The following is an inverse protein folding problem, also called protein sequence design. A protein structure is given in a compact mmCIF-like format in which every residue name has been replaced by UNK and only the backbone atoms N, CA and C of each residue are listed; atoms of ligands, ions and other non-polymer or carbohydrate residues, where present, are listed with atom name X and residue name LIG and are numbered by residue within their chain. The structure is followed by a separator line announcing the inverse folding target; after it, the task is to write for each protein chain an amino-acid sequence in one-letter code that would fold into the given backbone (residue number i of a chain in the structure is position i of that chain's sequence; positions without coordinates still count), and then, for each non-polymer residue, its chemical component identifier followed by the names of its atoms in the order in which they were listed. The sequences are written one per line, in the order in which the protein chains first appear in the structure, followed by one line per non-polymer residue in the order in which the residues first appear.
data_IF_137679785258
#
_entry.id   IF_137679785258
#
_cell.length_a   1.000
_cell.length_b   1.000
_cell.length_c   1.000
_cell.angle_alpha   90.00
_cell.angle_beta   90.00
_cell.angle_gamma   90.00
#
_symmetry.space_group_name_H-M   'P 1'
#
loop_
_entity.id
_entity.type
_entity.pdbx_description
1 polymer ?
#
# COMPACT_ATOMS: atom_id res chain seq x y z
N UNK A 1 7.49 10.69 -38.40
CA UNK A 1 7.01 11.31 -37.61
C UNK A 1 7.40 10.12 -36.14
N UNK A 2 7.47 9.29 -36.10
CA UNK A 2 8.12 8.08 -34.88
C UNK A 2 9.78 8.67 -34.51
N UNK A 3 10.22 9.48 -34.78
CA UNK A 3 11.51 9.74 -34.44
C UNK A 3 11.66 10.65 -33.29
N UNK A 4 10.53 11.99 -33.48
CA UNK A 4 10.15 13.29 -32.89
C UNK A 4 9.64 12.82 -31.82
N UNK A 5 8.66 12.03 -31.51
CA UNK A 5 8.53 11.25 -30.17
C UNK A 5 9.04 10.91 -29.31
N UNK A 6 9.78 9.60 -29.99
CA UNK A 6 11.45 8.93 -28.60
C UNK A 6 12.25 10.24 -28.28
N UNK A 7 12.58 11.15 -29.17
CA UNK A 7 13.26 12.21 -28.58
C UNK A 7 12.55 13.26 -27.69
N UNK A 8 11.39 13.39 -27.54
CA UNK A 8 10.74 14.29 -26.63
C UNK A 8 10.57 13.45 -25.51
N UNK A 9 10.30 12.52 -25.13
CA UNK A 9 10.51 11.59 -24.32
C UNK A 9 11.42 11.44 -23.14
N UNK A 10 12.51 11.68 -23.85
CA UNK A 10 14.26 11.24 -23.52
C UNK A 10 14.41 12.82 -22.75
N UNK A 11 13.94 13.35 -23.53
CA UNK A 11 14.24 15.21 -23.27
C UNK A 11 13.47 15.40 -22.25
N UNK A 12 12.52 14.88 -21.86
CA UNK A 12 11.23 14.77 -20.33
C UNK A 12 11.85 14.31 -19.54
N UNK A 13 12.44 12.98 -19.40
CA UNK A 13 13.32 12.80 -18.59
C UNK A 13 14.96 12.90 -17.92
N UNK A 14 15.41 13.61 -18.92
CA UNK A 14 16.29 14.28 -18.63
C UNK A 14 16.28 15.15 -17.99
N UNK A 15 15.43 16.22 -18.35
CA UNK A 15 15.30 17.35 -17.60
C UNK A 15 14.05 17.58 -15.68
N UNK A 16 13.74 16.20 -15.68
CA UNK A 16 12.81 15.72 -14.39
C UNK A 16 14.79 15.47 -13.50
N UNK A 17 15.93 14.78 -14.07
CA UNK A 17 16.93 14.38 -13.29
C UNK A 17 17.53 15.40 -13.28
N UNK A 18 17.11 16.70 -14.05
CA UNK A 18 18.59 18.16 -13.89
C UNK A 18 17.62 18.56 -12.83
N UNK A 19 16.26 18.77 -12.75
CA UNK A 19 15.72 19.68 -11.74
C UNK A 19 15.66 18.87 -10.44
N UNK A 20 15.74 17.74 -10.38
CA UNK A 20 15.72 16.92 -9.03
C UNK A 20 17.61 17.03 -8.20
N UNK A 21 18.59 17.00 -9.19
CA UNK A 21 19.94 17.23 -8.90
C UNK A 21 19.97 19.09 -8.70
N UNK A 22 19.26 19.97 -9.73
CA UNK A 22 19.69 20.85 -9.09
C UNK A 22 18.98 21.71 -7.82
N UNK A 23 17.75 20.92 -7.47
CA UNK A 23 16.71 21.12 -6.11
C UNK A 23 17.46 20.67 -5.04
N UNK A 24 18.42 19.43 -5.29
CA UNK A 24 19.26 18.80 -4.22
C UNK A 24 20.41 19.96 -4.32
N UNK A 25 21.06 20.61 -5.04
CA UNK A 25 21.76 21.31 -5.34
C UNK A 25 21.71 22.94 -4.62
N UNK A 26 20.64 22.89 -4.72
CA UNK A 26 20.24 24.71 -3.68
C UNK A 26 19.54 24.30 -2.79
N UNK A 27 19.47 22.84 -2.04
CA UNK A 27 18.70 23.29 -0.55
C UNK A 27 20.52 22.83 0.26
N UNK A 28 21.69 22.65 -0.44
CA UNK A 28 23.05 22.56 -0.17
C UNK A 28 23.43 23.58 0.08
N UNK A 29 22.71 25.02 -0.01
CA UNK A 29 23.71 25.97 -0.44
C UNK A 29 22.61 27.15 0.26
N UNK A 30 21.68 27.07 0.73
CA UNK A 30 20.84 28.06 1.71
C UNK A 30 21.08 27.95 3.37
N UNK A 31 21.85 29.56 3.14
CA UNK A 31 22.73 29.79 4.89
C UNK A 31 21.42 29.34 5.84
N UNK A 32 20.06 29.59 5.61
CA UNK A 32 18.89 29.19 6.57
C UNK A 32 18.76 27.94 6.87
N UNK A 33 19.36 26.79 6.32
CA UNK A 33 19.41 25.29 6.94
C UNK A 33 20.52 25.43 7.05
N UNK A 34 20.59 25.49 8.34
CA UNK A 34 21.67 24.42 9.68
C UNK A 34 21.01 22.91 9.51
N UNK A 35 21.83 21.69 9.04
CA UNK A 35 20.89 20.45 8.84
C UNK A 35 21.01 20.24 10.23
N UNK A 36 20.21 19.74 10.95
CA UNK A 36 19.79 19.13 12.25
C UNK A 36 20.38 17.73 12.43
N UNK A 37 21.76 17.68 12.37
CA UNK A 37 22.66 16.68 11.99
C UNK A 37 23.53 15.84 12.87
N UNK A 38 23.28 16.74 14.05
CA UNK A 38 23.49 16.23 15.05
C UNK A 38 23.01 16.06 16.59
N UNK A 39 22.40 14.72 16.09
CA UNK A 39 21.45 14.59 17.52
C UNK A 39 22.07 14.89 18.80
N UNK A 40 22.24 15.94 20.02
CA UNK A 40 22.86 15.96 21.20
C UNK A 40 23.50 14.41 21.53
N UNK A 41 24.48 14.39 22.02
CA UNK A 41 25.26 13.61 22.47
C UNK A 41 24.89 13.17 23.66
N UNK A 42 23.91 13.48 24.73
CA UNK A 42 23.27 13.23 25.69
C UNK A 42 22.25 12.98 25.53
N UNK A 43 21.25 12.97 24.38
CA UNK A 43 20.31 12.72 24.12
C UNK A 43 20.47 11.29 23.34
N UNK A 44 21.48 10.94 22.79
CA UNK A 44 22.16 9.78 22.30
C UNK A 44 22.40 8.41 23.00
N UNK A 45 23.06 9.07 23.93
CA UNK A 45 23.43 8.39 25.78
C UNK A 45 21.98 7.07 26.26
N UNK A 46 21.25 8.51 25.82
CA UNK A 46 19.58 7.05 26.60
C UNK A 46 19.30 6.76 25.57
N UNK A 47 19.36 6.80 24.31
CA UNK A 47 18.56 5.65 23.41
C UNK A 47 19.62 5.11 23.15
N UNK A 48 19.81 3.63 23.86
CA UNK A 48 20.63 2.21 23.68
C UNK A 48 20.34 1.80 21.93
N UNK A 49 21.09 1.81 20.76
CA UNK A 49 20.92 1.74 19.31
C UNK A 49 20.88 0.22 19.59
N UNK A 50 20.94 -0.53 20.37
CA UNK A 50 20.30 -2.44 20.12
C UNK A 50 19.48 -2.09 20.91
N UNK A 51 18.59 -1.34 20.99
CA UNK A 51 16.94 -1.66 21.53
C UNK A 51 16.24 -0.86 20.55
N UNK A 52 16.65 -0.01 19.21
CA UNK A 52 16.16 0.60 18.26
C UNK A 52 16.19 -0.29 17.01
N UNK A 53 17.12 -0.86 17.12
CA UNK A 53 17.68 -1.72 15.85
C UNK A 53 17.91 -3.20 16.84
N UNK A 54 16.46 -3.53 16.92
CA UNK A 54 16.63 -4.97 17.02
C UNK A 54 17.48 -5.73 15.79
N UNK A 55 17.96 -7.02 16.18
CA UNK A 55 19.22 -7.84 15.81
C UNK A 55 18.68 -8.04 14.11
N UNK A 56 17.37 -8.27 13.86
CA UNK A 56 16.77 -8.51 12.89
C UNK A 56 16.23 -7.97 11.73
N UNK A 57 16.91 -6.85 11.58
CA UNK A 57 16.84 -5.63 10.63
C UNK A 57 18.25 -5.67 9.55
N UNK A 58 18.38 -6.59 9.36
CA UNK A 58 19.41 -7.22 8.41
C UNK A 58 18.94 -6.70 7.11
N UNK A 59 19.14 -5.29 6.48
CA UNK A 59 18.96 -4.49 4.93
C UNK A 59 19.27 -6.15 4.17
N UNK A 60 18.33 -6.90 3.18
CA UNK A 60 19.36 -8.03 2.64
C UNK A 60 19.75 -8.97 3.20
N UNK A 61 19.98 -9.35 4.59
CA UNK A 61 20.90 -10.80 5.12
C UNK A 61 19.85 -11.61 5.50
N UNK A 62 19.94 -13.08 5.18
CA UNK A 62 20.30 -14.02 6.14
C UNK A 62 19.25 -15.02 6.85
N UNK A 63 17.80 -14.27 6.83
CA UNK A 63 16.90 -15.48 7.84
C UNK A 63 16.13 -16.29 7.09
N UNK A 64 16.59 -17.42 7.03
CA UNK A 64 15.77 -18.52 7.29
C UNK A 64 14.64 -19.00 8.40
N UNK A 65 13.74 -19.20 8.75
CA UNK A 65 12.92 -18.87 9.97
C UNK A 65 13.70 -19.77 11.11
N UNK A 66 14.55 -19.15 11.93
CA UNK A 66 15.11 -20.03 13.08
C UNK A 66 13.78 -21.02 13.66
N UNK A 67 13.58 -21.56 14.16
CA UNK A 67 12.76 -22.30 15.39
C UNK A 67 12.32 -21.45 16.45
N UNK A 68 10.85 -20.97 16.07
CA UNK A 68 10.87 -20.10 17.51
C UNK A 68 11.21 -18.31 17.02
N UNK A 69 11.36 -18.32 15.73
CA UNK A 69 11.35 -17.07 14.88
C UNK A 69 10.14 -16.51 14.08
N UNK A 70 9.83 -15.30 14.54
CA UNK A 70 8.49 -15.13 13.45
C UNK A 70 7.98 -15.33 12.23
N UNK A 71 7.17 -15.40 11.60
CA UNK A 71 6.76 -15.93 10.34
C UNK A 71 7.37 -15.27 9.05
N UNK A 72 7.61 -15.72 8.24
CA UNK A 72 8.32 -14.70 7.07
C UNK A 72 7.02 -13.98 6.83
N UNK A 73 7.44 -13.06 6.31
CA UNK A 73 6.14 -11.64 5.78
C UNK A 73 6.35 -11.89 4.63
N UNK A 74 5.00 -12.19 4.46
CA UNK A 74 4.31 -12.02 2.87
C UNK A 74 2.95 -10.91 3.06
N UNK A 75 2.85 -10.22 3.85
CA UNK A 75 1.39 -9.44 3.94
C UNK A 75 1.86 -8.25 3.58
N UNK A 76 2.61 -7.63 3.14
CA UNK A 76 3.15 -5.75 2.95
C UNK A 76 2.05 -5.02 2.18
N UNK A 77 1.00 -5.33 1.70
CA UNK A 77 -0.20 -4.64 1.91
C UNK A 77 -1.09 -4.13 2.71
N UNK A 78 -1.21 -5.02 3.95
CA UNK A 78 -1.71 -5.27 5.16
C UNK A 78 -0.95 -3.90 5.78
N UNK A 79 0.07 -3.78 5.83
CA UNK A 79 1.25 -2.56 6.05
C UNK A 79 2.57 -3.45 6.03
N UNK A 80 3.95 -2.28 5.78
CA UNK A 80 4.69 -2.27 5.76
C UNK A 80 6.31 -2.04 6.86
N UNK A 81 7.11 -2.39 7.18
CA UNK A 81 8.03 -2.19 7.93
C UNK A 81 8.47 -0.71 7.34
N UNK A 82 8.94 -0.32 8.23
CA UNK A 82 9.42 1.50 8.08
C UNK A 82 10.82 1.72 7.50
N UNK A 83 11.06 2.24 6.55
CA UNK A 83 12.27 2.03 6.42
C UNK A 83 13.33 2.95 7.25
N UNK A 84 14.77 2.43 7.72
CA UNK A 84 15.56 2.61 9.23
C UNK A 84 15.74 4.17 8.65
N UNK A 85 16.23 4.68 7.41
CA UNK A 85 16.42 5.91 6.89
C UNK A 85 15.15 6.94 7.32
N UNK A 86 14.09 6.57 7.06
CA UNK A 86 12.65 7.11 7.66
C UNK A 86 12.73 7.18 8.98
N UNK A 87 12.82 6.50 9.78
CA UNK A 87 12.60 6.51 11.32
C UNK A 87 13.78 7.36 11.49
N UNK A 88 15.14 7.22 11.22
CA UNK A 88 16.45 8.60 11.45
C UNK A 88 16.09 10.00 11.01
N UNK A 89 15.33 10.14 9.90
CA UNK A 89 14.78 11.85 9.91
C UNK A 89 13.65 11.57 10.60
N UNK A 90 12.74 10.76 11.27
CA UNK A 90 11.65 11.59 12.59
C UNK A 90 12.23 11.45 13.65
N UNK A 91 12.81 10.74 14.03
CA UNK A 91 13.71 10.68 15.62
C UNK A 91 14.02 12.08 15.74
N UNK A 92 14.64 13.40 15.72
CA UNK A 92 14.52 14.39 15.60
C UNK A 92 13.35 15.26 16.25
N UNK A 93 12.70 15.02 15.28
CA UNK A 93 10.64 15.70 15.53
C UNK A 93 10.45 14.80 16.87
N UNK A 94 10.67 13.69 16.81
CA UNK A 94 10.15 13.03 18.16
C UNK A 94 10.76 13.10 19.23
N UNK A 95 11.85 14.06 19.57
CA UNK A 95 12.48 14.13 20.77
C UNK A 95 12.97 15.02 21.36
N UNK A 96 13.54 16.30 20.44
CA UNK A 96 14.49 17.35 20.79
C UNK A 96 13.70 18.44 19.98
N UNK A 97 13.85 18.24 18.19
CA UNK A 97 13.60 19.40 17.48
C UNK A 97 11.81 19.37 17.35
N UNK A 98 11.13 18.75 18.60
CA UNK A 98 9.53 18.51 18.50
C UNK A 98 9.28 20.78 18.52
N UNK A 99 7.82 20.58 17.40
CA UNK A 99 7.44 21.58 17.80
C UNK A 99 5.61 21.75 17.07
N UNK A 100 4.95 22.83 17.04
CA UNK A 100 3.76 23.09 16.35
C UNK A 100 4.36 23.63 15.55
N UNK A 101 4.03 23.34 14.17
CA UNK A 101 4.30 23.97 12.75
C UNK A 101 3.34 25.29 12.52
N UNK A 102 2.05 25.83 13.71
CA UNK A 102 1.68 26.61 13.60
C UNK A 102 1.74 27.60 14.91
N UNK A 103 3.00 27.36 15.59
CA UNK A 103 3.42 28.44 16.62
C UNK A 103 4.50 29.33 15.52
N UNK A 104 4.07 30.45 15.47
CA UNK A 104 4.68 31.37 14.67
C UNK A 104 5.28 32.34 15.41
N UNK A 105 5.49 32.40 16.43
CA UNK A 105 6.31 33.20 17.52
C UNK A 105 7.27 33.00 18.56
N UNK A 106 7.97 31.52 18.13
CA UNK A 106 9.59 31.05 18.58
C UNK A 106 10.10 29.81 17.72
N UNK A 107 11.32 29.39 17.69
CA UNK A 107 11.79 28.53 16.97
C UNK A 107 11.43 27.24 16.50
N UNK A 108 11.03 26.14 17.92
CA UNK A 108 10.29 24.86 17.72
C UNK A 108 9.08 25.05 16.92
N UNK A 109 8.26 26.28 16.79
CA UNK A 109 7.54 26.17 15.82
C UNK A 109 7.60 26.45 13.84
N UNK A 110 8.88 27.38 13.98
CA UNK A 110 9.54 27.43 12.91
C UNK A 110 10.14 26.50 12.13
N UNK A 111 10.77 25.66 13.16
CA UNK A 111 11.84 24.56 12.88
C UNK A 111 10.64 23.35 12.32
N UNK A 112 9.55 23.16 13.18
CA UNK A 112 8.49 22.74 12.34
C UNK A 112 7.57 22.74 11.47
N UNK A 113 7.80 23.86 11.35
CA UNK A 113 6.64 24.26 9.90
C UNK A 113 7.70 24.07 8.65
N UNK A 114 9.23 24.41 8.99
CA UNK A 114 10.06 24.05 7.66
C UNK A 114 10.62 22.77 7.40
N UNK A 115 10.41 22.01 8.26
CA UNK A 115 10.26 20.68 7.76
C UNK A 115 8.94 19.88 7.36
N UNK A 116 8.03 20.39 7.41
CA UNK A 116 6.85 20.22 7.20
C UNK A 116 6.57 20.42 5.54
N UNK A 117 7.10 21.61 5.72
CA UNK A 117 6.77 22.56 4.39
C UNK A 117 8.40 21.33 3.32
N UNK A 118 9.24 21.40 3.97
CA UNK A 118 10.40 20.69 3.07
C UNK A 118 9.75 19.14 2.87
N UNK A 119 8.97 18.08 3.57
CA UNK A 119 8.56 16.80 3.39
C UNK A 119 7.11 17.34 2.53
N UNK A 120 6.39 18.62 2.41
CA UNK A 120 5.27 18.86 1.23
C UNK A 120 6.13 19.06 0.06
N UNK A 121 7.05 19.54 -0.07
CA UNK A 121 7.99 19.70 -1.52
C UNK A 121 8.29 18.43 -2.27
N UNK A 122 8.74 17.11 -1.37
CA UNK A 122 9.30 15.98 -1.48
C UNK A 122 8.58 15.00 -2.07
N UNK A 123 7.03 15.30 -1.28
CA UNK A 123 5.80 14.71 -1.61
C UNK A 123 5.67 15.34 -3.20
N UNK A 124 5.48 16.39 -3.89
CA UNK A 124 4.73 17.15 -4.61
C UNK A 124 6.17 16.94 -5.96
N UNK A 125 7.22 16.66 -5.19
CA UNK A 125 8.24 16.38 -6.72
C UNK A 125 8.09 14.83 -7.28
N UNK A 126 7.91 14.20 -6.31
CA UNK A 126 7.63 12.66 -6.54
C UNK A 126 6.65 11.94 -7.34
N UNK A 127 5.72 13.17 -7.41
CA UNK A 127 4.19 12.81 -7.86
C UNK A 127 3.91 14.02 -9.38
N UNK A 128 4.90 15.18 -9.46
CA UNK A 128 4.98 15.78 -10.58
C UNK A 128 4.28 17.13 -10.07
N UNK A 129 3.66 17.15 -8.71
CA UNK A 129 2.53 18.38 -8.67
C UNK A 129 3.88 19.76 -7.61
N UNK A 130 2.71 20.52 -6.99
CA UNK A 130 2.98 21.52 -6.75
C UNK A 130 2.83 21.19 -5.39
N UNK A 131 3.99 22.17 -4.54
CA UNK A 131 3.58 21.78 -2.83
C UNK A 131 2.13 22.16 -2.29
N UNK A 132 1.61 23.45 -2.91
CA UNK A 132 0.30 24.12 -2.45
C UNK A 132 -0.58 22.99 -3.02
N UNK A 133 -0.39 21.76 -4.04
CA UNK A 133 -1.56 21.25 -4.05
C UNK A 133 -1.41 19.82 -3.28
N UNK A 134 -0.50 19.61 -2.47
CA UNK A 134 -0.53 18.65 -1.04
C UNK A 134 -0.70 18.87 0.20
N UNK A 135 -1.94 17.53 0.74
CA UNK A 135 -2.77 18.17 1.60
C UNK A 135 -2.48 17.03 2.72
N UNK A 136 -1.96 17.31 3.79
CA UNK A 136 -1.61 16.18 4.80
C UNK A 136 -3.20 15.79 5.95
N UNK A 137 -3.18 14.47 5.78
CA UNK A 137 -4.35 14.13 6.50
C UNK A 137 -3.73 12.86 7.43
N UNK A 138 -4.74 11.92 8.29
CA UNK A 138 -3.98 11.02 8.87
C UNK A 138 -4.06 10.01 8.37
N UNK A 139 -4.38 9.75 7.06
CA UNK A 139 -4.46 8.39 6.26
C UNK A 139 -5.60 8.49 4.73
N UNK A 140 -5.23 7.69 4.52
CA UNK A 140 -6.56 7.23 3.04
C UNK A 140 -7.81 7.38 3.03
N UNK A 141 -8.24 6.46 4.42
CA UNK A 141 -9.65 7.05 4.89
C UNK A 141 -9.83 8.39 4.95
N UNK A 142 -9.19 8.97 5.45
CA UNK A 142 -9.48 10.63 5.50
C UNK A 142 -9.54 11.09 4.43
N UNK A 143 -8.69 11.07 3.34
CA UNK A 143 -8.74 11.42 2.23
C UNK A 143 -9.68 11.20 1.03
N UNK A 144 -9.99 9.82 1.53
CA UNK A 144 -11.05 9.27 0.45
C UNK A 144 -12.28 9.63 0.82
N UNK A 145 -12.37 10.15 2.27
CA UNK A 145 -14.08 10.81 2.64
C UNK A 145 -13.99 12.11 2.60
N UNK A 146 -13.01 13.02 2.51
CA UNK A 146 -12.99 14.50 2.43
C UNK A 146 -13.06 14.82 0.88
N UNK A 147 -11.99 14.08 0.15
CA UNK A 147 -12.42 13.96 -1.26
C UNK A 147 -13.52 13.66 -1.79
N UNK A 148 -14.70 12.77 -1.22
CA UNK A 148 -15.91 12.06 -1.81
C UNK A 148 -16.94 12.61 -1.00
N UNK A 149 -17.22 13.50 0.13
CA UNK A 149 -18.00 14.14 0.56
C UNK A 149 -17.40 15.97 0.61
N UNK A 150 -16.38 16.06 0.53
CA UNK A 150 -16.11 17.33 0.16
C UNK A 150 -16.47 17.67 -1.48
N UNK A 151 -16.70 16.84 -2.04
CA UNK A 151 -16.87 17.00 -3.72
C UNK A 151 -18.39 17.04 -3.63
N UNK A 152 -18.77 16.14 -3.31
CA UNK A 152 -20.41 15.68 -3.22
C UNK A 152 -21.23 17.17 -3.06
N UNK A 153 -21.20 17.38 -1.21
CA UNK A 153 -21.40 18.58 -0.40
C UNK A 153 -21.22 19.94 -1.12
N UNK A 154 -19.82 20.30 -2.09
CA UNK A 154 -19.94 21.33 -2.40
C UNK A 154 -20.67 21.75 -3.64
N UNK A 155 -21.36 20.70 -4.54
CA UNK A 155 -21.27 20.40 -5.96
C UNK A 155 -23.20 20.18 -5.83
N UNK A 156 -23.32 19.84 -4.46
CA UNK A 156 -25.00 19.17 -4.09
C UNK A 156 -25.93 20.25 -5.06
N UNK A 157 -25.77 21.38 -5.15
CA UNK A 157 -26.97 22.16 -5.94
C UNK A 157 -27.10 22.09 -7.39
N UNK A 158 -25.86 21.25 -8.16
CA UNK A 158 -25.76 21.51 -9.53
C UNK A 158 -25.41 19.97 -10.11
N UNK A 159 -24.51 18.59 -8.85
CA UNK A 159 -24.56 17.31 -9.25
C UNK A 159 -24.80 16.47 -8.35
N UNK A 160 -25.72 15.73 -8.54
CA UNK A 160 -26.11 14.45 -7.78
C UNK A 160 -25.66 13.18 -7.56
N UNK A 161 -24.77 13.24 -8.66
CA UNK A 161 -24.79 12.03 -8.97
C UNK A 161 -23.03 11.68 -9.19
N UNK A 162 -22.78 10.29 -8.29
CA UNK A 162 -21.05 9.80 -8.47
C UNK A 162 -21.34 8.66 -9.44
N UNK A 163 -20.04 8.49 -9.81
CA UNK A 163 -19.96 6.88 -10.30
C UNK A 163 -18.17 6.81 -9.66
N UNK A 164 -18.65 5.52 -9.07
CA UNK A 164 -17.58 4.71 -8.97
C UNK A 164 -17.15 3.53 -8.80
N UNK A 165 -16.44 2.38 -8.77
CA UNK A 165 -16.03 1.19 -9.20
C UNK A 165 -16.43 0.19 -7.93
N UNK A 166 -16.85 -1.07 -8.07
CA UNK A 166 -16.87 -2.25 -7.27
C UNK A 166 -16.19 -2.65 -6.64
N UNK A 167 -14.54 -2.29 -6.74
CA UNK A 167 -13.68 -3.12 -6.55
C UNK A 167 -12.71 -1.88 -5.41
N UNK A 168 -13.41 -1.29 -5.09
CA UNK A 168 -13.05 0.24 -4.06
C UNK A 168 -12.91 -0.31 -2.91
N UNK A 169 -11.68 0.68 -2.56
CA UNK A 169 -12.00 -0.28 -0.86
C UNK A 169 -12.63 0.35 -0.04
N UNK A 170 -12.95 -0.38 0.71
CA UNK A 170 -14.10 -0.20 1.78
C UNK A 170 -14.88 1.36 2.17
N UNK A 171 -13.20 1.98 2.76
CA UNK A 171 -13.97 3.38 2.68
C UNK A 171 -14.49 4.33 1.99
N UNK A 172 -14.39 3.71 0.89
CA UNK A 172 -15.07 4.81 -0.69
C UNK A 172 -16.00 4.19 -0.62
N UNK A 173 -16.74 2.99 -0.78
CA UNK A 173 -17.85 2.27 -1.06
C UNK A 173 -18.89 2.94 0.21
N UNK A 174 -18.14 3.04 1.77
CA UNK A 174 -18.94 3.40 2.16
C UNK A 174 -19.20 4.79 2.58
N UNK A 175 -18.57 5.46 2.38
CA UNK A 175 -18.81 6.92 2.13
C UNK A 175 -19.71 7.29 0.91
N UNK A 176 -20.04 6.36 -0.62
CA UNK A 176 -20.98 6.35 -1.64
C UNK A 176 -22.17 5.73 -0.72
N UNK A 177 -22.01 5.02 -0.01
CA UNK A 177 -23.50 4.73 1.12
C UNK A 177 -23.95 5.82 2.01
N UNK A 178 -23.01 6.77 2.07
CA UNK A 178 -23.74 7.59 3.34
C UNK A 178 -24.73 8.77 2.32
N UNK A 179 -23.64 8.80 1.29
CA UNK A 179 -23.90 9.97 0.52
C UNK A 179 -25.43 9.62 -0.32
N UNK A 180 -25.61 8.13 -0.55
CA UNK A 180 -26.69 7.53 -0.94
C UNK A 180 -27.76 8.25 -0.59
N UNK A 181 -27.62 8.05 1.22
CA UNK A 181 -28.50 8.23 2.37
C UNK A 181 -29.06 9.71 2.58
N UNK A 182 -28.29 10.84 1.81
CA UNK A 182 -27.95 11.81 1.94
C UNK A 182 -28.91 13.06 0.38
N UNK A 183 -29.42 11.60 -0.34
CA UNK A 183 -29.93 12.00 -1.66
C UNK A 183 -29.12 12.17 -2.48
N UNK A 184 -28.06 11.63 -2.75
CA UNK A 184 -26.96 11.17 -4.25
C UNK A 184 -27.32 9.92 -4.84
N UNK A 185 -27.21 9.89 -6.16
CA UNK A 185 -27.49 8.79 -6.93
C UNK A 185 -25.62 8.30 -6.87
N UNK A 186 -25.88 6.90 -6.83
CA UNK A 186 -24.39 6.32 -7.43
C UNK A 186 -24.35 5.05 -7.95
N UNK A 187 -23.34 5.31 -8.36
CA UNK A 187 -23.37 4.28 -10.21
C UNK A 187 -21.81 3.25 -10.06
N UNK A 188 -21.90 1.91 -9.30
CA UNK A 188 -21.16 1.32 -9.51
C UNK A 188 -20.42 0.48 -10.40
N UNK A 189 -19.26 1.15 -11.01
CA UNK A 189 -18.86 -0.01 -12.14
C UNK A 189 -17.68 -0.75 -11.85
N UNK A 190 -17.59 -1.98 -12.66
CA UNK A 190 -16.63 -3.17 -13.00
C UNK A 190 -15.34 -2.09 -13.49
N UNK A 191 -13.96 -1.92 -12.63
CA UNK A 191 -13.10 -1.23 -13.64
C UNK A 191 -12.42 -0.26 -11.82
N UNK A 192 -11.18 0.24 -13.10
CA UNK A 192 -10.00 0.84 -12.03
C UNK A 192 -10.33 2.34 -12.12
N UNK A 193 -10.13 2.87 -10.58
CA UNK A 193 -9.65 4.47 -10.45
C UNK A 193 -8.54 5.13 -10.01
N UNK A 194 -8.30 5.89 -10.32
CA UNK A 194 -7.31 7.17 -9.35
C UNK A 194 -7.32 8.28 -9.48
N UNK A 195 -7.40 8.98 -8.29
CA UNK A 195 -7.64 10.56 -8.24
C UNK A 195 -6.20 11.53 -8.05
N UNK A 196 -6.62 12.42 -9.07
CA UNK A 196 -5.65 13.45 -8.56
C UNK A 196 -6.26 14.60 -8.17
N UNK A 197 -6.36 15.80 -7.52
CA UNK A 197 -6.57 16.97 -7.37
C UNK A 197 -5.86 18.01 -7.78
N UNK A 198 -6.14 18.55 -9.24
CA UNK A 198 -5.93 19.56 -9.97
C UNK A 198 -6.00 21.22 -9.17
N UNK A 199 -5.53 21.54 -9.05
CA UNK A 199 -5.04 22.95 -8.50
C UNK A 199 -5.63 24.39 -10.11
N UNK A 200 -6.20 24.26 -11.06
CA UNK A 200 -5.83 24.60 -12.34
C UNK A 200 -6.76 23.38 -13.24
N UNK A 201 -8.01 23.62 -13.79
CA UNK A 201 -9.37 24.58 -12.90
C UNK A 201 -9.40 23.97 -11.51
N UNK A 202 -9.51 24.89 -10.70
CA UNK A 202 -9.55 25.20 -9.24
C UNK A 202 -10.47 23.77 -8.57
N UNK A 203 -10.72 23.06 -8.07
CA UNK A 203 -11.44 21.69 -7.47
C UNK A 203 -11.47 22.53 -6.10
N UNK A 204 -12.91 22.70 -5.66
CA UNK A 204 -13.17 23.27 -4.12
C UNK A 204 -13.65 22.22 -3.63
N UNK A 205 -13.44 21.71 -2.33
CA UNK A 205 -13.72 21.14 -1.01
C UNK A 205 -14.18 21.57 -0.21
N UNK A 206 -15.45 20.81 0.57
CA UNK A 206 -15.82 21.56 1.50
C UNK A 206 -14.97 20.50 2.84
N UNK A 207 -14.50 21.26 4.06
CA UNK A 207 -13.80 20.59 4.77
C UNK A 207 -14.74 20.33 5.75
N UNK A 208 -14.23 18.38 5.97
CA UNK A 208 -14.82 17.82 6.59
C UNK A 208 -14.40 17.84 8.34
N UNK A 209 -13.54 18.10 8.06
CA UNK A 209 -13.09 18.69 9.71
C UNK A 209 -12.98 20.05 10.00
N UNK A 210 -13.86 20.03 11.20
CA UNK A 210 -13.86 22.15 11.47
C UNK A 210 -12.51 22.26 12.28
N UNK A 211 -11.86 23.33 12.47
CA UNK A 211 -11.28 23.88 13.61
C UNK A 211 -10.29 24.86 13.41
N UNK A 212 -9.12 24.89 13.64
CA UNK A 212 -7.61 25.63 13.43
C UNK A 212 -7.69 26.34 12.12
N UNK A 213 -8.51 25.73 11.21
CA UNK A 213 -8.09 26.40 9.87
C UNK A 213 -6.63 25.91 8.99
N UNK A 214 -5.81 24.97 9.53
CA UNK A 214 -4.64 23.91 9.12
C UNK A 214 -4.90 23.59 7.85
N UNK A 215 -3.66 23.35 6.67
CA UNK A 215 -4.05 22.87 5.90
C UNK A 215 -4.93 23.92 4.85
N UNK A 216 -4.90 25.32 5.27
CA UNK A 216 -5.12 26.11 4.34
C UNK A 216 -6.76 25.90 4.14
N UNK A 217 -7.19 25.85 5.62
CA UNK A 217 -8.71 25.41 6.04
C UNK A 217 -9.13 24.41 5.48
N UNK A 218 -8.75 23.48 4.37
CA UNK A 218 -9.34 22.55 4.08
C UNK A 218 -9.07 21.16 4.72
N UNK A 219 -8.24 20.95 6.21
CA UNK A 219 -8.46 19.81 6.95
C UNK A 219 -7.52 20.68 8.40
N UNK A 220 -8.87 20.86 9.30
CA UNK A 220 -8.30 21.22 10.68
C UNK A 220 -7.77 20.30 11.35
N UNK A 221 -6.73 20.99 12.35
CA UNK A 221 -5.65 19.71 13.52
C UNK A 221 -4.46 20.13 13.04
N UNK A 222 -4.03 20.08 14.27
CA UNK A 222 -2.13 20.41 14.22
C UNK A 222 -1.53 19.10 13.45
N UNK A 223 -0.37 19.16 12.84
CA UNK A 223 0.03 18.28 11.97
C UNK A 223 0.94 17.29 12.68
N UNK A 224 0.99 16.50 12.88
CA UNK A 224 1.83 15.34 13.35
C UNK A 224 3.40 15.41 12.43
N UNK A 225 4.51 16.55 12.85
CA UNK A 225 5.51 16.70 12.04
C UNK A 225 6.19 15.51 12.00
N UNK A 226 6.49 14.94 13.02
CA UNK A 226 7.37 13.36 12.69
C UNK A 226 6.82 12.62 11.66
N UNK A 227 5.72 12.61 11.75
CA UNK A 227 5.21 11.78 10.70
C UNK A 227 4.94 12.01 8.73
N UNK A 228 4.62 13.52 9.11
CA UNK A 228 4.73 14.37 7.76
C UNK A 228 6.16 14.16 7.08
N UNK A 229 7.27 14.61 8.01
CA UNK A 229 8.56 14.75 7.67
C UNK A 229 9.04 12.73 7.30
N UNK A 230 8.68 12.15 8.00
CA UNK A 230 8.65 10.36 7.50
C UNK A 230 8.60 10.56 6.47
N UNK A 231 7.00 10.58 5.83
CA UNK A 231 6.36 10.51 4.58
C UNK A 231 7.30 11.04 3.70
N UNK A 232 7.73 12.54 3.73
CA UNK A 232 8.61 13.61 2.96
C UNK A 232 9.99 12.21 2.28
N UNK A 233 10.46 12.11 3.50
CA UNK A 233 11.81 11.03 3.27
C UNK A 233 11.80 9.61 2.56
N UNK A 234 10.25 9.09 2.88
CA UNK A 234 9.76 8.02 2.17
C UNK A 234 9.70 8.29 0.62
N UNK A 235 9.04 9.28 0.32
CA UNK A 235 9.11 9.89 -1.24
C UNK A 235 10.25 10.13 -1.65
N UNK A 236 11.32 10.97 -0.71
CA UNK A 236 12.62 11.00 -1.21
C UNK A 236 13.26 9.55 -1.78
N UNK A 237 13.48 8.53 -0.72
CA UNK A 237 14.01 7.55 -1.10
C UNK A 237 13.44 6.51 -2.31
N UNK A 238 11.83 6.81 -2.21
CA UNK A 238 11.44 6.29 -3.37
C UNK A 238 11.13 6.67 -4.96
N UNK A 239 11.78 7.82 -4.70
CA UNK A 239 12.27 9.00 -5.90
C UNK A 239 13.73 8.30 -6.31
N UNK A 240 14.04 7.71 -5.57
CA UNK A 240 15.89 7.37 -6.17
C UNK A 240 15.62 5.82 -6.33
N UNK A 241 14.85 5.04 -5.79
CA UNK A 241 14.70 3.60 -5.58
C UNK A 241 14.01 2.97 -6.10
N UNK A 242 12.64 3.51 -6.75
CA UNK A 242 11.42 2.90 -6.95
C UNK A 242 11.59 2.17 -8.53
N UNK A 243 12.40 2.50 -9.42
CA UNK A 243 12.76 1.49 -10.28
C UNK A 243 13.52 0.42 -10.01
N UNK A 244 14.49 0.09 -9.24
CA UNK A 244 15.05 -1.09 -8.35
C UNK A 244 14.18 -1.65 -8.05
N UNK A 245 13.63 -1.05 -6.84
CA UNK A 245 12.04 -1.90 -6.30
C UNK A 245 11.31 -2.73 -6.84
N UNK A 246 10.79 -1.90 -8.06
CA UNK A 246 10.27 -2.57 -8.49
C UNK A 246 10.49 -4.06 -9.72
N UNK A 247 11.86 -3.71 -10.19
CA UNK A 247 12.89 -4.79 -10.70
C UNK A 247 12.69 -5.91 -9.73
N UNK A 248 13.00 -5.89 -8.52
CA UNK A 248 13.29 -6.89 -7.26
C UNK A 248 12.05 -6.94 -7.04
N UNK A 249 11.12 -6.31 -6.77
CA UNK A 249 9.25 -7.40 -6.28
C UNK A 249 8.91 -7.78 -7.82
N UNK A 250 9.16 -7.43 -8.64
CA UNK A 250 8.82 -8.15 -10.00
C UNK A 250 9.67 -9.65 -10.24
N UNK A 251 10.71 -9.82 -10.05
CA UNK A 251 11.65 -11.41 -10.09
C UNK A 251 11.06 -12.00 -8.80
N UNK A 252 11.09 -11.40 -7.64
CA UNK A 252 9.98 -12.14 -6.49
C UNK A 252 9.04 -12.61 -6.70
N UNK A 253 8.46 -11.96 -6.91
CA UNK A 253 7.04 -12.23 -7.51
C UNK A 253 6.54 -13.77 -8.67
N UNK A 254 7.45 -13.50 -10.13
CA UNK A 254 7.84 -13.84 -10.36
C UNK A 254 8.32 -15.83 -10.36
N UNK A 255 9.16 -15.56 -9.22
CA UNK A 255 9.92 -16.81 -8.42
C UNK A 255 9.06 -17.33 -7.80
N UNK A 256 8.02 -16.70 -7.06
CA UNK A 256 6.66 -17.23 -6.49
C UNK A 256 5.95 -17.61 -7.51
N UNK A 257 5.41 -17.09 -7.87
CA UNK A 257 4.66 -17.82 -9.16
C UNK A 257 5.20 -18.93 -9.70
N UNK A 258 6.20 -19.43 -10.30
CA UNK A 258 6.66 -20.08 -11.51
C UNK A 258 7.04 -21.46 -9.95
N UNK A 259 7.88 -21.06 -9.15
CA UNK A 259 7.59 -21.83 -8.10
C UNK A 259 6.40 -22.77 -7.09
N UNK A 260 5.20 -22.26 -7.11
CA UNK A 260 4.25 -22.37 -7.00
C UNK A 260 3.57 -23.42 -8.00
N UNK A 261 3.38 -22.92 -9.37
CA UNK A 261 2.48 -23.42 -10.49
C UNK A 261 3.45 -24.44 -11.71
N UNK A 262 4.28 -24.75 -11.40
CA UNK A 262 5.29 -25.76 -11.74
C UNK A 262 5.30 -26.58 -11.08
N UNK A 263 4.87 -27.17 -9.66
CA UNK A 263 4.83 -27.93 -8.96
C UNK A 263 3.48 -28.08 -8.37
N UNK A 264 2.37 -27.35 -8.45
CA UNK A 264 1.01 -27.92 -7.90
C UNK A 264 -0.04 -27.51 -9.30
N UNK A 265 -1.02 -28.40 -9.76
CA UNK A 265 -2.02 -28.45 -10.86
C UNK A 265 -3.29 -27.36 -10.17
N UNK A 266 -3.75 -27.13 -10.87
CA UNK A 266 -4.64 -26.63 -10.62
C UNK A 266 -4.79 -25.20 -9.49
N UNK A 267 -3.47 -24.78 -10.00
CA UNK A 267 -3.51 -23.09 -9.03
C UNK A 267 -3.87 -22.21 -10.24
N UNK A 268 -4.95 -21.42 -9.88
CA UNK A 268 -5.49 -20.22 -10.47
C UNK A 268 -4.75 -18.91 -10.39
N UNK A 269 -3.97 -18.29 -11.04
CA UNK A 269 -3.86 -16.70 -10.61
C UNK A 269 -5.03 -15.40 -10.87
N UNK A 270 -5.42 -15.40 -9.80
CA UNK A 270 -6.41 -14.30 -9.57
C UNK A 270 -6.04 -12.65 -9.87
N UNK A 271 -6.85 -12.01 -11.28
CA UNK A 271 -6.40 -10.78 -11.87
C UNK A 271 -5.34 -10.80 -13.73
N UNK A 272 -4.79 -9.93 -13.66
CA UNK A 272 -4.23 -9.94 -15.33
C UNK A 272 -2.37 -10.65 -14.43
N UNK A 273 -2.10 -11.17 -15.46
CA UNK A 273 -0.75 -11.48 -15.32
C UNK A 273 0.25 -9.85 -15.40
N UNK A 274 0.21 -9.50 -16.80
CA UNK A 274 0.58 -8.21 -17.01
C UNK A 274 0.52 -7.17 -16.27
N UNK A 275 -0.66 -6.74 -16.01
CA UNK A 275 -1.42 -5.42 -15.70
C UNK A 275 -1.50 -5.35 -14.19
N UNK A 276 -0.80 -5.80 -13.19
CA UNK A 276 -0.55 -5.75 -12.16
C UNK A 276 -0.16 -4.97 -11.14
N UNK A 277 -0.01 -4.98 -10.08
CA UNK A 277 1.13 -4.58 -9.49
C UNK A 277 2.05 -5.73 -9.25
N UNK A 278 3.06 -6.09 -9.23
CA UNK A 278 4.40 -7.16 -9.55
C UNK A 278 3.60 -7.52 -7.87
N UNK A 279 4.34 -6.78 -6.58
CA UNK A 279 3.91 -7.15 -5.69
C UNK A 279 2.83 -7.62 -4.68
N UNK A 280 1.67 -7.87 -5.25
CA UNK A 280 0.37 -7.99 -5.00
C UNK A 280 0.23 -9.74 -5.99
N UNK A 281 0.14 -10.70 -5.64
CA UNK A 281 0.15 -11.90 -6.06
C UNK A 281 -1.07 -12.69 -5.23
N UNK A 282 -2.00 -12.90 -6.15
CA UNK A 282 -2.87 -13.43 -5.56
C UNK A 282 -3.43 -14.66 -6.12
N UNK A 283 -3.73 -16.30 -5.40
CA UNK A 283 -3.61 -17.42 -5.86
C UNK A 283 -4.70 -18.01 -5.29
N UNK A 284 -5.64 -18.45 -6.46
CA UNK A 284 -6.49 -19.93 -5.59
C UNK A 284 -6.07 -21.40 -6.30
N UNK A 285 -6.53 -21.82 -5.66
CA UNK A 285 -5.72 -23.46 -5.13
C UNK A 285 -7.38 -24.50 -5.25
N UNK A 286 -7.48 -24.69 -6.38
CA UNK A 286 -8.63 -25.56 -6.11
C UNK A 286 -8.67 -26.46 -5.72
N UNK A 287 -9.56 -27.35 -5.12
CA UNK A 287 -9.69 -28.41 -4.26
C UNK A 287 -9.27 -28.69 -3.05
N UNK A 288 -9.03 -27.76 -2.10
CA UNK A 288 -8.73 -27.47 -1.00
C UNK A 288 -9.86 -26.36 -0.57
N UNK A 289 -9.20 -26.47 0.77
CA UNK A 289 -10.03 -25.97 1.78
C UNK A 289 -9.83 -24.55 2.22
N UNK A 290 -9.85 -23.41 2.18
CA UNK A 290 -9.07 -22.29 2.40
C UNK A 290 -8.84 -22.07 3.08
N UNK A 291 -9.59 -22.06 4.44
CA UNK A 291 -9.16 -21.63 6.01
C UNK A 291 -8.33 -22.43 6.04
N UNK A 292 -8.56 -24.19 6.17
CA UNK A 292 -7.35 -25.09 6.38
C UNK A 292 -5.99 -24.81 5.81
N UNK A 293 -6.06 -24.24 4.14
CA UNK A 293 -4.62 -24.18 3.92
C UNK A 293 -4.23 -22.66 4.37
N UNK A 294 -4.95 -21.60 4.93
CA UNK A 294 -4.27 -20.45 5.76
C UNK A 294 -3.75 -20.63 6.74
N UNK A 295 -4.39 -21.49 7.91
CA UNK A 295 -4.02 -22.07 9.24
C UNK A 295 -2.91 -23.20 9.28
N UNK A 296 -2.62 -23.61 7.92
CA UNK A 296 -1.69 -24.53 7.53
C UNK A 296 -0.21 -23.87 7.30
N UNK A 297 -0.75 -22.55 7.00
CA UNK A 297 0.63 -21.47 6.09
C UNK A 297 1.05 -20.88 7.27
N UNK A 298 0.98 -21.18 8.99
CA UNK A 298 0.81 -20.16 9.83
C UNK A 298 2.62 -19.79 10.40
N UNK A 299 3.32 -20.00 9.24
CA UNK A 299 4.85 -20.41 9.26
C UNK A 299 5.12 -18.83 8.28
N UNK A 300 4.05 -18.53 7.58
CA UNK A 300 4.57 -17.39 6.71
C UNK A 300 3.13 -16.29 6.88
N UNK A 301 3.22 -15.17 6.85
CA UNK A 301 1.96 -14.33 7.00
C UNK A 301 1.68 -13.84 5.74
N UNK A 302 0.60 -14.18 5.35
CA UNK A 302 -0.65 -14.31 4.45
C UNK A 302 -1.77 -13.78 4.17
N UNK A 303 -2.40 -13.63 3.75
CA UNK A 303 -3.83 -12.81 3.56
C UNK A 303 -4.70 -13.66 2.87
N UNK A 304 -6.22 -14.05 3.34
CA UNK A 304 -7.23 -14.45 2.29
C UNK A 304 -7.79 -13.28 1.72
N UNK A 305 -8.29 -13.28 0.21
CA UNK A 305 -8.41 -12.27 -0.44
C UNK A 305 -8.69 -11.02 0.00
N UNK A 306 -9.01 -10.65 1.65
CA UNK A 306 -9.33 -9.13 1.57
C UNK A 306 -8.71 -9.10 3.28
N UNK A 307 -7.70 -8.18 3.41
CA UNK A 307 -7.49 -7.92 4.46
C UNK A 307 -7.92 -7.11 5.47
N UNK A 308 -9.70 -6.37 4.86
CA UNK A 308 -10.68 -5.73 5.45
C UNK A 308 -11.97 -6.23 5.93
N UNK A 309 -11.75 -7.83 5.19
CA UNK A 309 -12.92 -8.61 5.91
C UNK A 309 -12.45 -9.97 6.13
N UNK A 310 -11.06 -10.44 6.92
CA UNK A 310 -11.32 -11.36 7.06
C UNK A 310 -11.57 -11.84 8.75
N UNK A 311 -12.85 -11.19 8.99
CA UNK A 311 -13.61 -11.80 9.80
C UNK A 311 -15.10 -11.79 9.42
N UNK A 312 -15.13 -12.20 8.24
CA UNK A 312 -16.62 -12.66 7.74
C UNK A 312 -15.98 -13.66 6.88
N UNK A 313 -17.10 -14.68 6.91
CA UNK A 313 -17.04 -16.09 6.04
C UNK A 313 -17.54 -15.40 4.30
N UNK A 314 -17.69 -14.52 3.80
CA UNK A 314 -17.93 -14.19 2.68
C UNK A 314 -16.32 -13.83 1.91
N UNK A 315 -16.39 -14.65 0.70
CA UNK A 315 -15.07 -14.21 -0.02
C UNK A 315 -15.75 -13.07 -0.77
N UNK A 316 -14.09 -12.32 -0.98
CA UNK A 316 -13.95 -11.09 -1.25
C UNK A 316 -14.57 -10.40 -2.66
N UNK A 317 -15.60 -9.92 -2.18
CA UNK A 317 -16.14 -8.78 -3.32
C UNK A 317 -15.37 -8.66 -4.42
N UNK A 318 -13.86 -8.17 -3.87
CA UNK A 318 -12.98 -7.68 -5.34
C UNK A 318 -12.94 -8.98 -6.54
N UNK A 319 -12.56 -10.33 -5.38
CA UNK A 319 -12.78 -11.20 -6.31
C UNK A 319 -13.91 -11.67 -7.25
N UNK A 320 -15.29 -11.44 -6.77
CA UNK A 320 -16.36 -11.87 -7.25
C UNK A 320 -16.31 -10.76 -8.41
N UNK A 321 -16.48 -9.25 -8.54
CA UNK A 321 -16.19 -8.24 -9.22
C UNK A 321 -15.47 -8.34 -10.13
N UNK A 322 -14.28 -8.93 -10.30
CA UNK A 322 -13.44 -9.84 -11.36
C UNK A 322 -13.35 -10.94 -11.89
N UNK A 323 -14.51 -11.56 -11.56
CA UNK A 323 -15.16 -12.62 -12.06
C UNK A 323 -14.57 -14.11 -11.46
N UNK A 324 -13.57 -14.02 -10.24
CA UNK A 324 -13.55 -15.18 -9.79
C UNK A 324 -14.90 -16.08 -9.65
N UNK A 325 -15.17 -17.29 -9.59
CA UNK A 325 -16.07 -18.36 -9.68
C UNK A 325 -16.07 -18.36 -7.98
N UNK A 326 -16.59 -18.63 -6.90
CA UNK A 326 -17.03 -18.36 -5.72
C UNK A 326 -16.32 -19.31 -4.65
N UNK A 327 -16.41 -20.76 -5.41
CA UNK A 327 -15.54 -21.63 -4.85
C UNK A 327 -14.10 -21.48 -4.72
N UNK A 328 -13.32 -20.53 -5.60
CA UNK A 328 -11.77 -20.02 -5.62
C UNK A 328 -11.69 -19.37 -5.80
N UNK A 329 -12.94 -18.20 -5.20
CA UNK A 329 -12.79 -17.23 -4.26
C UNK A 329 -12.50 -16.99 -2.93
N UNK A 330 -12.87 -18.41 -2.36
CA UNK A 330 -12.79 -19.27 -0.71
C UNK A 330 -11.41 -19.20 -0.88
N UNK A 331 -10.67 -19.96 -2.01
CA UNK A 331 -9.15 -20.65 -1.66
C UNK A 331 -8.37 -19.58 -1.76
N UNK A 332 -8.84 -18.52 -2.08
CA UNK A 332 -7.35 -18.00 -2.92
C UNK A 332 -6.65 -17.29 -1.42
N UNK A 333 -5.42 -17.40 -1.98
CA UNK A 333 -4.35 -16.06 -0.76
C UNK A 333 -3.82 -15.22 -1.48
N UNK A 334 -3.39 -13.92 -0.80
CA UNK A 334 -2.97 -12.97 -1.42
C UNK A 334 -1.53 -13.24 -0.81
N UNK A 335 -0.60 -12.81 -1.22
CA UNK A 335 0.79 -12.96 -1.26
C UNK A 335 1.45 -11.56 -1.08
N UNK A 336 1.85 -10.85 -0.51
CA UNK A 336 2.39 -9.50 -0.28
C UNK A 336 3.80 -9.23 -0.50
N UNK A 337 4.02 -8.83 -1.55
CA UNK A 337 6.09 -8.70 -1.47
C UNK A 337 6.83 -7.40 -1.48
N UNK A 338 7.20 -6.79 -0.80
CA UNK A 338 8.34 -5.70 -0.83
C UNK A 338 9.89 -5.60 -0.67
N UNK A 339 9.91 -4.31 -1.06
CA UNK A 339 11.21 -4.27 -0.90
C UNK A 339 12.08 -5.18 -0.25
N UNK A 340 11.90 -5.51 1.15
CA UNK A 340 12.58 -6.09 2.30
C UNK A 340 12.35 -7.57 2.04
N UNK A 341 11.27 -8.16 0.96
CA UNK A 341 11.43 -9.78 1.22
C UNK A 341 12.50 -9.95 0.35
N UNK A 342 13.10 -11.12 0.70
CA UNK A 342 14.31 -11.72 0.69
C UNK A 342 13.92 -13.45 -0.52
N UNK A 343 14.80 -13.55 -1.34
CA UNK A 343 14.69 -14.76 -2.14
C UNK A 343 14.57 -16.10 -1.32
N UNK A 344 15.09 -16.47 -0.44
CA UNK A 344 15.19 -17.19 1.25
C UNK A 344 13.36 -17.18 1.37
N UNK A 345 13.06 -16.36 1.66
CA UNK A 345 11.17 -16.13 2.34
C UNK A 345 10.58 -16.93 0.73
N UNK A 346 10.39 -16.21 0.02
CA UNK A 346 10.02 -17.16 -0.98
C UNK A 346 10.33 -18.81 -1.34
N UNK A 347 11.49 -18.79 -1.45
CA UNK A 347 11.68 -20.14 -1.77
C UNK A 347 10.78 -20.88 -0.57
N UNK A 348 11.32 -20.53 0.71
CA UNK A 348 10.49 -21.38 1.76
C UNK A 348 9.04 -21.23 1.80
N UNK A 349 7.98 -19.85 1.73
CA UNK A 349 7.13 -19.87 1.00
C UNK A 349 6.30 -20.99 0.20
N UNK A 350 7.28 -21.24 -1.31
CA UNK A 350 7.16 -22.11 -2.38
C UNK A 350 6.86 -23.30 -1.70
N UNK A 351 7.85 -23.89 -0.55
CA UNK A 351 8.01 -24.84 -0.30
C UNK A 351 6.84 -25.09 0.51
N UNK A 352 6.31 -24.44 1.34
CA UNK A 352 5.30 -24.48 2.33
C UNK A 352 4.28 -24.88 1.58
N UNK A 353 3.37 -23.89 0.76
CA UNK A 353 2.62 -23.85 0.19
C UNK A 353 2.48 -25.50 -0.80
N UNK A 354 3.61 -25.59 -1.56
CA UNK A 354 3.47 -26.97 -2.23
C UNK A 354 3.15 -28.33 -0.98
N UNK A 355 3.79 -28.44 0.13
CA UNK A 355 3.77 -29.48 0.96
C UNK A 355 2.35 -29.34 1.34
N UNK A 356 1.52 -28.06 1.31
CA UNK A 356 0.08 -28.02 2.63
C UNK A 356 -0.88 -28.33 1.28
N UNK A 357 -0.58 -27.82 0.34
CA UNK A 357 -1.60 -28.10 -0.52
C UNK A 357 -1.54 -29.74 -0.92
N UNK A 358 -0.77 -29.97 -1.29
CA UNK A 358 -0.51 -31.26 -1.34
C UNK A 358 -1.07 -32.04 -0.59
N UNK A 359 -1.21 -32.32 0.39
CA UNK A 359 -1.58 -33.07 2.10
C UNK A 359 -3.08 -32.36 2.27
N UNK A 360 -3.52 -31.16 1.95
CA UNK A 360 -5.21 -30.98 2.10
C UNK A 360 -6.10 -31.33 1.09
N UNK A 361 -5.40 -31.52 -0.41
CA UNK A 361 -5.69 -31.94 -1.40
C UNK A 361 -5.84 -33.80 -1.48
N UNK A 362 -4.79 -34.78 -0.74
CA UNK A 362 -4.73 -35.80 -0.20
C UNK A 362 -6.09 -36.36 0.38
N UNK A 363 -6.28 -35.61 1.50
CA UNK A 363 -7.72 -35.75 2.29
C UNK A 363 -9.01 -35.26 1.81
N UNK A 364 -9.05 -34.44 1.11
CA UNK A 364 -9.91 -33.97 -0.27
C UNK A 364 -10.51 -34.51 -1.39
N UNK A 365 -11.76 -35.11 -0.64
CA UNK A 365 -12.80 -36.40 -1.39
C UNK A 365 -13.03 -35.34 -3.04
N UNK A 366 -13.10 -34.09 -3.30
CA UNK A 366 -13.15 -33.47 -4.48
C UNK A 366 -11.89 -33.90 -5.76
N UNK A 367 -11.08 -33.92 -5.02
CA UNK A 367 -9.41 -34.33 -4.95
C UNK A 367 -9.16 -35.66 -5.70
N UNK A 368 -9.95 -36.36 -5.33
CA UNK A 368 -10.06 -37.73 -5.31
C UNK A 368 -10.64 -38.19 -6.21
N UNK A 369 -11.97 -37.78 -6.65
CA UNK A 369 -12.46 -37.29 -7.80
C UNK A 369 -11.89 -36.82 -9.14
N UNK A 370 -11.41 -36.11 -8.93
CA UNK A 370 -10.46 -35.57 -10.55
C UNK A 370 -9.42 -36.46 -10.70
N UNK A 371 -8.87 -36.70 -9.71
CA UNK A 371 -7.45 -38.19 -10.25
C UNK A 371 -8.70 -38.61 -10.55
N UNK A 372 -9.97 -39.65 -10.44
CA UNK A 372 -9.97 -40.83 -11.33
C UNK A 372 -10.73 -40.04 -12.60
N UNK A 373 -10.69 -38.91 -13.07
CA UNK A 373 -11.14 -38.20 -14.11
C UNK A 373 -12.51 -38.00 -13.79
N UNK A 374 -13.15 -37.87 -13.08
CA UNK A 374 -14.47 -37.21 -12.58
C UNK A 374 -14.05 -35.78 -12.47
N UNK A 375 -15.20 -35.07 -13.34
CA UNK A 375 -15.38 -33.64 -13.25
C UNK A 375 -15.96 -33.01 -12.10
N UNK A 376 -16.02 -32.88 -11.12
CA UNK A 376 -16.88 -32.23 -9.85
C UNK A 376 -17.99 -31.15 -10.06
N UNK A 377 -17.78 -30.51 -11.21
CA UNK A 377 -18.73 -29.32 -11.64
C UNK A 377 -19.99 -30.21 -12.10
N UNK A 378 -19.77 -31.61 -12.93
CA UNK A 378 -21.02 -32.24 -13.53
C UNK A 378 -21.64 -32.95 -12.29
N UNK A 379 -21.49 -32.95 -10.92
CA UNK A 379 -21.77 -33.88 -10.12
C UNK A 379 -23.22 -32.64 -9.74
N UNK A 380 -24.70 -33.37 -9.54
CA UNK A 380 -25.61 -32.70 -9.31
C UNK A 380 -25.60 -33.27 -7.97
N UNK A 381 -25.49 -32.42 -6.88
CA UNK A 381 -25.38 -32.83 -5.76
C UNK A 381 -27.30 -32.97 -5.12
N UNK A 382 -27.63 -33.61 -5.16
CA UNK A 382 -29.24 -34.14 -4.06
C UNK A 382 -29.31 -33.41 -3.35
N UNK A 383 -29.71 -32.30 -3.42
CA UNK A 383 -30.30 -31.57 -1.86
C UNK A 383 -31.19 -32.18 -0.74
N UNK A 384 -31.74 -33.55 -1.46
CA UNK A 384 -32.45 -34.75 -0.68
C UNK A 384 -31.67 -35.20 0.39
N UNK A 385 -31.65 -34.63 1.69
CA UNK A 385 -31.66 -35.16 2.89
C UNK A 385 -31.84 -34.60 3.85
N UNK A 386 -32.93 -34.31 5.11
CA UNK A 386 -32.97 -34.07 6.42
C UNK A 386 -33.22 -32.41 6.61
#
# INVERSE_FOLDING_TARGET
MQALRTLSSSVRGLRMRAQAATSARAFATDKRYTPVNEVPANVLANVNSETIFSPGFAVRGEHAPVKGAKPAYLDVQATSPMDPRVLDAMLPYMTYAYGNPHSTTHEFGWDADNAVEQARGSVADLIGANSKEIIFTSGATECNNAILKGIAHFTKAKKKHIITTQIEHKCVLDSCRVLETEGFEVTYLPGVGAMYVRRRPRVRLEPIISGGGQERGLRSGTLAAPLVVGFGKACEIAALEMENDHRWVSYLSDKLYHGINDRIEHVVLNGDLEKRYPGNLNLSFAYVEGESLLMALKNIAVSSGSACTSASLEPSYVLRAIGVGEDLAHTSIRFGIGRFTTEKEIDYAVDLCVKHVTRLREMSPLWEMVQEGIDPNTIQWSQDAH
#
